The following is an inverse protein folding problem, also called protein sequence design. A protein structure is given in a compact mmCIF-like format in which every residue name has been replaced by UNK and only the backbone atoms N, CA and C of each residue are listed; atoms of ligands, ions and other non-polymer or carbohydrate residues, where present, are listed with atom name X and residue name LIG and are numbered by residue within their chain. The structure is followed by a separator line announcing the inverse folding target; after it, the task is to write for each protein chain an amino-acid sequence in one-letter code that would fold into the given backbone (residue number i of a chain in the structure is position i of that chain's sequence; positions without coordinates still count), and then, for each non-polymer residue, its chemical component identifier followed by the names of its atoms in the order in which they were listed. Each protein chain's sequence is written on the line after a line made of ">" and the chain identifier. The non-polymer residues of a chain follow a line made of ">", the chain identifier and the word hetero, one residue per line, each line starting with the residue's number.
data_IF_048343242163
#
_entry.id   IF_048343242163
#
_cell.length_a   1.000
_cell.length_b   1.000
_cell.length_c   1.000
_cell.angle_alpha   90.00
_cell.angle_beta   90.00
_cell.angle_gamma   90.00
#
_symmetry.space_group_name_H-M   'P 1'
#
loop_
_entity.id
_entity.type
_entity.pdbx_description
1 polymer ?
#
# COMPACT_ATOMS: atom_id res chain seq x y z
N UNK A 1 79.09 -8.38 -28.36
CA UNK A 1 77.46 -8.52 -28.52
C UNK A 1 76.40 -9.36 -27.45
N UNK A 2 75.40 -8.61 -26.95
CA UNK A 2 74.35 -8.09 -27.50
C UNK A 2 73.44 -9.21 -27.38
N UNK A 3 72.30 -9.89 -27.31
CA UNK A 3 71.66 -8.79 -26.46
C UNK A 3 70.39 -9.70 -25.95
N UNK A 4 70.03 -10.21 -24.50
CA UNK A 4 69.01 -10.62 -24.54
C UNK A 4 67.28 -9.93 -23.69
N UNK A 5 66.61 -9.79 -24.52
CA UNK A 5 65.42 -9.32 -24.28
C UNK A 5 64.26 -9.74 -23.10
N UNK A 6 64.59 -8.97 -21.62
CA UNK A 6 63.30 -9.28 -20.99
C UNK A 6 62.25 -8.67 -20.98
N UNK A 7 61.13 -9.18 -21.70
CA UNK A 7 59.50 -8.40 -22.22
C UNK A 7 59.50 -8.59 -20.76
N UNK A 8 59.44 -7.11 -19.64
CA UNK A 8 58.25 -7.41 -18.53
C UNK A 8 56.81 -6.62 -18.85
N UNK A 9 55.70 -7.77 -19.34
CA UNK A 9 54.27 -7.34 -19.21
C UNK A 9 54.44 -6.74 -17.78
N UNK A 10 54.11 -5.17 -17.81
CA UNK A 10 53.48 -4.43 -16.56
C UNK A 10 52.06 -4.36 -16.87
N UNK A 11 51.06 -5.54 -15.77
CA UNK A 11 50.30 -5.24 -15.05
C UNK A 11 49.84 -3.68 -15.10
N UNK A 12 49.54 -2.39 -15.41
CA UNK A 12 49.40 -1.37 -14.90
C UNK A 12 47.31 -2.04 -14.28
N UNK A 13 47.71 -1.98 -12.96
CA UNK A 13 46.44 -2.35 -11.92
C UNK A 13 46.09 -0.68 -11.53
N UNK A 14 45.32 -0.32 -12.30
CA UNK A 14 44.99 0.87 -11.81
C UNK A 14 44.11 0.91 -10.69
N UNK A 15 44.57 0.84 -9.80
CA UNK A 15 43.62 1.02 -8.39
C UNK A 15 42.93 2.02 -8.10
N UNK A 16 41.53 2.19 -8.58
CA UNK A 16 40.65 2.98 -8.72
C UNK A 16 40.25 3.89 -7.46
N UNK A 17 40.74 4.35 -7.09
CA UNK A 17 40.35 5.31 -5.50
C UNK A 17 39.01 5.29 -5.45
N UNK A 18 38.42 4.85 -5.16
CA UNK A 18 36.97 5.30 -4.40
C UNK A 18 36.63 6.23 -4.22
N UNK A 19 35.58 7.17 -4.96
CA UNK A 19 35.55 8.50 -3.97
C UNK A 19 34.82 8.39 -3.24
N UNK A 20 35.55 9.24 -1.78
CA UNK A 20 34.41 9.05 -0.42
C UNK A 20 33.18 9.39 -0.46
N UNK A 21 32.29 9.08 0.32
CA UNK A 21 30.78 9.88 0.42
C UNK A 21 31.14 11.27 0.90
N UNK A 22 30.47 12.12 0.11
CA UNK A 22 30.73 13.13 0.44
C UNK A 22 29.15 13.98 -0.08
N UNK A 23 29.25 15.35 1.38
CA UNK A 23 28.09 16.34 1.09
C UNK A 23 28.57 17.89 0.93
N UNK A 24 28.04 18.45 0.23
CA UNK A 24 28.59 19.57 -0.17
C UNK A 24 27.43 20.54 0.09
N UNK A 25 27.36 21.39 0.39
CA UNK A 25 26.27 22.36 0.36
C UNK A 25 26.81 23.45 -1.17
N UNK A 26 26.06 23.83 -2.04
CA UNK A 26 26.57 24.67 -3.15
C UNK A 26 25.98 26.20 -3.01
N UNK A 27 24.48 25.84 -2.56
CA UNK A 27 23.72 27.15 -2.30
C UNK A 27 22.82 26.60 -0.86
N UNK A 28 22.91 27.90 -0.24
CA UNK A 28 21.94 27.62 1.10
C UNK A 28 20.52 27.59 0.89
N UNK A 29 19.46 26.99 1.13
CA UNK A 29 18.07 27.19 1.34
C UNK A 29 17.52 27.58 2.47
N UNK A 30 16.53 27.53 2.81
CA UNK A 30 15.27 29.56 3.39
C UNK A 30 14.51 27.81 4.40
N UNK A 31 14.11 28.08 5.53
CA UNK A 31 13.10 27.58 5.94
C UNK A 31 13.99 26.43 7.49
N UNK A 32 12.65 25.28 7.08
CA UNK A 32 12.78 24.60 8.39
C UNK A 32 13.77 23.21 7.80
N UNK A 33 14.71 22.65 8.02
CA UNK A 33 15.43 21.82 7.57
C UNK A 33 14.40 20.28 7.37
N UNK A 34 14.66 19.59 6.26
CA UNK A 34 14.04 17.98 5.89
C UNK A 34 14.22 17.44 6.90
N UNK A 35 13.29 16.29 7.21
CA UNK A 35 14.03 15.14 8.37
C UNK A 35 13.45 13.98 7.18
N UNK A 36 13.93 12.91 8.03
CA UNK A 36 13.62 11.57 7.43
C UNK A 36 12.18 11.36 7.30
N UNK A 37 11.38 10.58 6.35
CA UNK A 37 9.53 10.51 6.36
C UNK A 37 8.98 11.57 5.67
N UNK A 38 9.49 12.68 4.84
CA UNK A 38 8.99 14.19 4.56
C UNK A 38 9.25 13.77 3.13
N UNK A 39 7.75 13.60 2.41
CA UNK A 39 7.61 13.49 0.88
C UNK A 39 8.50 14.97 0.12
N UNK A 40 9.63 14.84 -0.54
CA UNK A 40 9.75 15.75 -1.14
C UNK A 40 10.12 15.33 -2.43
N UNK A 41 10.34 17.26 -3.11
CA UNK A 41 10.34 17.15 -4.87
C UNK A 41 11.83 17.72 -5.13
N UNK A 42 12.44 17.03 -5.57
CA UNK A 42 14.43 17.59 -6.39
C UNK A 42 14.12 17.80 -7.60
N UNK A 43 14.99 19.11 -8.23
CA UNK A 43 15.43 18.74 -9.42
C UNK A 43 17.16 18.19 -9.20
N UNK A 44 17.52 17.43 -10.12
CA UNK A 44 18.76 16.57 -10.01
C UNK A 44 20.05 16.65 -11.50
N UNK A 45 21.01 16.57 -11.57
CA UNK A 45 21.64 16.34 -12.36
C UNK A 45 22.79 15.15 -12.02
N UNK A 46 22.34 13.85 -12.51
CA UNK A 46 23.83 12.78 -12.22
C UNK A 46 24.85 12.64 -13.29
N UNK A 47 26.19 12.52 -12.55
CA UNK A 47 27.04 12.25 -13.19
C UNK A 47 27.98 10.92 -13.09
N UNK A 48 28.80 10.38 -13.97
CA UNK A 48 29.77 9.43 -13.71
C UNK A 48 31.21 10.39 -13.14
N UNK A 49 31.15 9.54 -12.17
CA UNK A 49 32.54 10.18 -11.09
C UNK A 49 34.12 9.50 -12.06
N UNK A 50 34.06 9.98 -13.76
CA UNK A 50 35.25 9.53 -14.52
C UNK A 50 35.85 10.60 -14.84
N UNK A 51 35.74 11.93 -14.35
CA UNK A 51 36.39 13.22 -14.62
C UNK A 51 36.05 14.18 -13.37
N UNK A 52 36.41 14.13 -12.20
CA UNK A 52 35.59 14.79 -10.99
C UNK A 52 36.03 16.50 -10.65
N UNK A 53 37.20 16.90 -12.02
CA UNK A 53 37.11 18.27 -12.16
C UNK A 53 36.29 18.99 -12.66
N UNK A 54 36.05 18.27 -14.08
CA UNK A 54 34.87 18.94 -15.06
C UNK A 54 33.50 18.99 -14.42
N UNK A 55 33.49 17.57 -13.86
CA UNK A 55 31.95 17.68 -12.85
C UNK A 55 32.07 18.47 -11.76
N UNK A 56 32.95 18.48 -10.86
CA UNK A 56 33.03 19.73 -10.04
C UNK A 56 32.91 20.80 -10.26
N UNK A 57 33.40 21.56 -11.44
CA UNK A 57 33.13 22.62 -11.90
C UNK A 57 31.99 22.77 -12.83
N UNK A 58 30.94 22.15 -13.51
CA UNK A 58 29.58 21.90 -13.77
C UNK A 58 28.47 22.03 -12.76
N UNK A 59 29.20 21.32 -11.02
CA UNK A 59 28.52 21.65 -10.40
C UNK A 59 28.11 22.70 -9.84
N UNK A 60 28.95 23.96 -10.34
CA UNK A 60 29.36 25.68 -9.48
C UNK A 60 28.97 26.46 -10.55
N UNK A 61 29.35 25.60 -11.66
CA UNK A 61 29.16 26.87 -12.73
C UNK A 61 28.10 26.35 -13.94
N UNK A 62 27.28 26.68 -14.55
CA UNK A 62 26.03 26.06 -15.06
C UNK A 62 26.27 26.50 -16.51
N UNK A 63 27.85 27.34 -17.01
CA UNK A 63 28.48 27.46 -18.43
C UNK A 63 29.38 26.39 -18.72
N UNK A 64 29.72 25.36 -17.62
CA UNK A 64 30.28 24.11 -18.00
C UNK A 64 29.27 23.00 -18.21
N UNK A 65 29.75 21.98 -19.57
CA UNK A 65 28.74 21.09 -19.42
C UNK A 65 29.89 19.63 -19.29
N UNK A 66 29.10 18.82 -18.36
CA UNK A 66 29.43 17.63 -18.25
C UNK A 66 28.69 16.56 -18.86
N UNK A 67 29.34 15.41 -19.35
CA UNK A 67 28.39 14.60 -19.49
C UNK A 67 27.61 13.95 -18.67
N UNK A 68 26.30 14.18 -18.35
CA UNK A 68 25.62 13.81 -17.80
C UNK A 68 24.48 12.28 -17.99
N UNK A 69 24.09 11.17 -16.95
CA UNK A 69 24.16 10.26 -17.33
C UNK A 69 22.15 10.32 -17.22
N UNK A 70 21.82 11.63 -16.15
CA UNK A 70 20.26 11.89 -16.03
C UNK A 70 20.82 13.07 -15.72
N UNK A 71 18.99 14.10 -16.04
CA UNK A 71 18.72 15.34 -15.93
C UNK A 71 17.43 15.72 -15.47
N UNK A 72 16.87 15.79 -14.52
CA UNK A 72 15.32 16.40 -14.74
C UNK A 72 14.97 17.47 -14.75
N UNK A 73 15.77 18.69 -15.18
CA UNK A 73 15.93 19.99 -15.81
C UNK A 73 15.18 19.76 -17.04
N UNK A 74 15.67 19.21 -17.89
CA UNK A 74 14.96 18.98 -19.16
C UNK A 74 13.54 18.65 -19.40
N UNK A 75 12.77 17.83 -18.57
CA UNK A 75 11.82 17.89 -18.65
C UNK A 75 11.00 18.31 -17.49
N UNK A 76 11.26 18.94 -16.96
CA UNK A 76 10.32 19.99 -15.81
C UNK A 76 9.63 19.41 -15.16
N UNK A 77 10.30 18.12 -14.40
CA UNK A 77 8.99 17.46 -13.57
C UNK A 77 10.35 17.01 -12.77
N UNK A 78 10.23 17.78 -11.33
CA UNK A 78 10.93 16.90 -10.47
C UNK A 78 11.16 15.65 -9.95
N UNK A 79 12.12 15.27 -9.30
CA UNK A 79 11.84 13.74 -8.55
C UNK A 79 10.64 13.83 -7.77
N UNK A 80 9.87 13.18 -7.39
CA UNK A 80 9.03 12.88 -5.83
C UNK A 80 9.95 11.68 -5.38
N UNK A 81 9.74 11.92 -3.89
CA UNK A 81 10.18 10.59 -2.97
C UNK A 81 9.70 10.94 -1.42
N UNK A 82 9.71 10.10 -0.81
CA UNK A 82 10.26 10.17 0.70
C UNK A 82 11.56 10.21 0.86
N UNK A 83 11.98 10.63 2.05
CA UNK A 83 13.42 11.34 2.21
C UNK A 83 14.28 10.18 3.09
N UNK A 84 14.94 9.65 3.28
CA UNK A 84 15.42 8.94 4.39
C UNK A 84 14.83 7.34 4.37
N UNK A 85 13.94 6.78 3.90
CA UNK A 85 13.49 5.60 4.06
C UNK A 85 13.68 4.51 3.22
N UNK A 86 14.33 4.69 2.36
CA UNK A 86 14.98 3.23 1.73
C UNK A 86 14.48 3.13 0.17
N UNK A 87 13.75 4.41 -0.35
CA UNK A 87 13.41 4.22 -1.56
C UNK A 87 14.18 4.71 -2.49
N UNK A 88 15.62 5.60 -2.53
CA UNK A 88 16.12 6.04 -3.17
C UNK A 88 17.83 5.43 -3.18
N UNK A 89 18.89 5.36 -4.06
CA UNK A 89 20.08 4.92 -3.46
C UNK A 89 20.31 5.72 -2.29
N UNK A 90 21.46 4.70 -1.10
CA UNK A 90 21.81 5.21 0.14
C UNK A 90 22.10 6.60 -0.03
N UNK A 91 23.36 6.89 -1.04
CA UNK A 91 24.18 8.15 -0.99
C UNK A 91 22.74 9.50 -0.89
N UNK A 92 21.84 8.89 -1.07
CA UNK A 92 20.57 10.20 -1.24
C UNK A 92 19.99 9.93 -0.12
N UNK A 93 19.87 9.02 0.45
CA UNK A 93 18.99 8.74 1.48
C UNK A 93 19.69 9.68 2.48
N UNK A 94 20.81 9.10 2.79
CA UNK A 94 21.46 10.02 3.87
C UNK A 94 21.73 11.47 3.11
N UNK A 95 22.32 11.87 2.45
CA UNK A 95 22.75 12.72 2.01
C UNK A 95 22.22 14.10 1.69
N UNK A 96 20.89 14.14 1.46
CA UNK A 96 19.48 14.86 1.33
C UNK A 96 18.89 15.31 2.92
N UNK A 97 18.74 14.42 3.69
CA UNK A 97 18.67 14.85 5.28
C UNK A 97 18.84 16.12 5.78
N UNK A 98 18.13 17.11 5.87
CA UNK A 98 18.81 17.94 6.63
C UNK A 98 18.57 19.13 5.84
N UNK A 99 18.85 19.33 3.96
CA UNK A 99 18.37 20.20 3.30
C UNK A 99 17.11 21.11 3.61
N UNK A 100 17.51 22.53 3.35
CA UNK A 100 16.22 23.65 3.29
C UNK A 100 15.98 23.72 2.03
N UNK A 101 14.42 23.86 1.82
CA UNK A 101 13.54 23.84 0.31
C UNK A 101 14.38 25.63 0.01
N UNK A 102 14.95 25.06 -1.83
CA UNK A 102 15.58 26.03 -2.43
C UNK A 102 17.19 25.67 -1.85
N UNK A 103 17.61 24.81 -1.40
CA UNK A 103 19.04 24.45 -0.90
C UNK A 103 19.90 23.38 -2.33
N UNK A 104 20.80 23.37 -2.94
CA UNK A 104 21.10 23.04 -3.55
C UNK A 104 22.82 22.37 -2.96
N UNK A 105 22.61 20.80 -2.86
CA UNK A 105 24.10 20.21 -2.43
C UNK A 105 24.62 19.11 -4.05
N UNK A 106 25.69 19.06 -3.58
CA UNK A 106 26.76 18.16 -4.61
C UNK A 106 26.95 17.07 -3.21
N UNK A 107 26.50 15.81 -3.91
CA UNK A 107 26.52 14.57 -3.35
C UNK A 107 28.19 13.87 -4.15
N UNK A 108 28.82 13.30 -3.49
CA UNK A 108 29.89 12.38 -3.87
C UNK A 108 29.38 11.08 -3.10
N UNK A 109 29.08 9.70 -4.18
CA UNK A 109 28.59 8.67 -4.02
C UNK A 109 29.11 7.15 -4.11
N UNK A 110 29.95 6.83 -3.61
CA UNK A 110 30.93 5.80 -3.99
C UNK A 110 29.73 4.34 -4.75
N UNK A 111 30.03 3.56 -5.31
CA UNK A 111 29.39 2.81 -6.16
C UNK A 111 28.77 2.11 -4.95
N UNK A 112 28.75 1.48 -3.87
CA UNK A 112 28.71 0.59 -2.89
C UNK A 112 27.08 1.36 -2.42
N UNK A 113 27.35 2.30 -2.24
CA UNK A 113 25.92 3.41 -1.94
C UNK A 113 25.18 4.02 -2.91
N UNK A 114 25.44 3.17 -3.91
CA UNK A 114 24.79 3.74 -5.05
C UNK A 114 24.48 2.26 -5.78
N UNK A 115 24.52 2.00 -6.94
CA UNK A 115 24.32 0.81 -7.56
C UNK A 115 25.08 -0.46 -7.49
N UNK A 116 26.39 -0.51 -6.93
CA UNK A 116 27.20 -1.29 -6.47
C UNK A 116 27.69 -2.46 -7.91
N UNK A 117 28.01 -3.61 -7.77
CA UNK A 117 28.36 -4.48 -9.23
C UNK A 117 26.96 -4.31 -10.26
N UNK A 118 25.56 -3.50 -10.19
CA UNK A 118 24.89 -3.46 -10.73
C UNK A 118 25.18 -2.47 -12.48
N UNK A 119 24.95 -2.41 -13.25
CA UNK A 119 25.04 -1.62 -14.44
C UNK A 119 23.28 -1.46 -14.60
N UNK A 120 23.63 0.02 -15.03
CA UNK A 120 21.73 0.76 -15.62
C UNK A 120 22.45 1.35 -17.01
N UNK A 121 21.13 1.67 -17.71
CA UNK A 121 21.36 2.42 -18.82
C UNK A 121 22.18 4.16 -18.51
N UNK A 122 23.43 4.18 -19.15
CA UNK A 122 24.20 4.99 -18.61
C UNK A 122 25.20 4.88 -17.58
N UNK A 123 25.15 4.16 -16.50
CA UNK A 123 25.78 3.60 -15.65
C UNK A 123 26.47 2.17 -15.56
N UNK A 124 27.49 2.35 -15.72
CA UNK A 124 28.76 0.97 -15.65
C UNK A 124 28.49 0.23 -14.12
N UNK A 125 28.84 -0.92 -14.07
CA UNK A 125 29.12 -1.53 -12.53
C UNK A 125 30.18 -0.95 -11.92
N UNK A 126 29.96 -0.67 -11.22
CA UNK A 126 30.93 -0.31 -9.85
C UNK A 126 31.59 1.34 -10.28
N UNK A 127 30.29 1.69 -10.20
CA UNK A 127 31.16 3.39 -11.02
C UNK A 127 30.23 4.34 -9.91
N UNK A 128 31.62 4.68 -9.44
CA UNK A 128 31.02 6.19 -8.31
C UNK A 128 30.20 7.20 -9.04
N UNK A 129 29.46 7.62 -8.38
CA UNK A 129 28.81 8.82 -9.06
C UNK A 129 28.91 10.07 -8.48
N UNK A 130 28.21 10.94 -9.17
CA UNK A 130 28.25 12.89 -8.49
C UNK A 130 26.54 12.99 -8.61
N UNK A 131 25.95 13.63 -7.58
CA UNK A 131 24.85 14.50 -8.14
C UNK A 131 24.88 15.77 -7.72
N UNK A 132 24.29 16.60 -8.35
CA UNK A 132 23.64 17.89 -8.15
C UNK A 132 22.19 17.79 -7.83
N UNK A 133 21.86 18.48 -6.66
CA UNK A 133 19.90 17.94 -6.17
C UNK A 133 20.01 19.16 -5.32
N UNK A 134 18.63 20.01 -6.15
CA UNK A 134 18.10 21.26 -5.11
C UNK A 134 16.93 20.79 -5.28
N UNK A 135 16.74 21.13 -3.96
CA UNK A 135 14.91 20.61 -2.88
C UNK A 135 14.48 21.90 -3.02
N UNK A 136 13.05 21.55 -4.30
CA UNK A 136 12.11 22.68 -4.95
C UNK A 136 10.94 22.40 -4.03
N UNK A 137 10.71 21.52 -3.34
CA UNK A 137 9.92 20.99 -2.27
C UNK A 137 9.82 20.40 -1.50
N UNK A 138 9.31 20.55 0.12
CA UNK A 138 8.86 19.67 1.19
C UNK A 138 7.73 19.38 1.70
N UNK A 139 7.35 18.72 1.77
CA UNK A 139 5.88 18.82 2.73
C UNK A 139 6.13 19.01 3.96
N UNK A 140 4.99 19.13 4.99
CA UNK A 140 5.35 19.50 6.61
C UNK A 140 6.02 18.42 7.05
N UNK A 141 6.77 18.54 7.88
CA UNK A 141 6.98 17.33 9.08
C UNK A 141 5.67 16.58 9.47
N UNK A 142 5.77 15.57 9.62
CA UNK A 142 4.64 14.94 10.23
C UNK A 142 4.83 15.06 11.74
N UNK A 143 3.75 15.75 12.03
CA UNK A 143 3.79 16.24 13.96
C UNK A 143 3.93 14.79 14.74
N UNK A 144 4.02 14.40 15.58
CA UNK A 144 4.14 13.58 16.49
C UNK A 144 2.60 13.81 17.20
N UNK A 145 2.00 12.79 17.07
CA UNK A 145 0.44 13.15 17.83
C UNK A 145 0.60 12.61 19.05
N UNK A 146 -0.40 13.78 19.98
CA UNK A 146 -0.37 13.50 21.66
C UNK A 146 -1.54 12.97 21.75
N UNK A 147 -1.32 12.13 23.16
CA UNK A 147 -2.16 11.45 24.13
C UNK A 147 -3.48 12.49 24.67
N UNK A 148 -4.46 12.10 24.30
CA UNK A 148 -5.36 13.45 24.54
C UNK A 148 -5.96 13.50 26.20
N UNK A 149 -5.98 14.75 26.73
CA UNK A 149 -5.94 15.23 27.99
C UNK A 149 -6.92 14.15 28.79
N UNK A 150 -8.17 14.12 28.04
CA UNK A 150 -9.39 13.56 28.75
C UNK A 150 -10.01 12.94 27.56
N UNK A 151 -9.58 11.51 27.38
CA UNK A 151 -10.04 10.31 26.67
C UNK A 151 -11.43 10.45 26.61
N UNK A 152 -12.66 10.37 27.48
CA UNK A 152 -13.28 9.98 28.24
C UNK A 152 -14.83 11.68 27.28
N UNK A 153 -14.06 12.62 27.36
CA UNK A 153 -15.19 13.46 27.03
C UNK A 153 -14.78 13.87 25.38
N UNK A 154 -14.43 13.05 24.44
CA UNK A 154 -14.17 13.12 22.81
C UNK A 154 -15.55 12.75 22.74
N UNK A 155 -16.04 13.07 21.65
CA UNK A 155 -17.63 13.35 21.29
C UNK A 155 -17.64 11.63 20.65
N UNK A 156 -17.57 10.66 21.32
CA UNK A 156 -18.13 8.95 21.16
C UNK A 156 -19.46 8.74 20.42
N UNK A 157 -18.98 8.24 19.00
CA UNK A 157 -20.43 7.43 18.32
C UNK A 157 -20.09 5.90 18.91
N UNK A 158 -20.83 5.03 19.60
CA UNK A 158 -20.75 3.93 19.39
C UNK A 158 -21.08 3.01 18.22
N UNK A 159 -20.34 2.10 18.39
CA UNK A 159 -20.40 1.75 16.73
C UNK A 159 -20.69 -0.11 17.15
N UNK A 160 -21.14 -0.55 18.18
CA UNK A 160 -21.18 -1.40 18.73
C UNK A 160 -19.83 -2.69 19.10
N UNK A 161 -20.30 -3.79 20.00
CA UNK A 161 -18.86 -4.62 20.07
C UNK A 161 -18.02 -3.87 20.91
N UNK A 162 -17.74 -2.67 21.67
CA UNK A 162 -17.15 -1.76 22.58
C UNK A 162 -16.57 -1.55 21.15
N UNK A 163 -16.17 -1.08 20.22
CA UNK A 163 -16.04 0.10 19.73
C UNK A 163 -16.43 1.24 19.63
N UNK A 164 -16.03 2.53 19.75
CA UNK A 164 -16.23 3.65 20.08
C UNK A 164 -15.09 4.35 18.76
N UNK A 165 -15.76 5.77 17.72
CA UNK A 165 -15.09 6.41 16.69
C UNK A 165 -15.99 7.73 17.30
N UNK A 166 -14.12 8.68 16.62
CA UNK A 166 -14.74 10.26 17.22
C UNK A 166 -14.14 11.01 15.77
N UNK A 167 -14.74 11.58 14.68
CA UNK A 167 -14.56 12.35 13.61
C UNK A 167 -13.82 13.65 14.29
N UNK A 168 -12.09 13.97 14.51
CA UNK A 168 -11.16 14.87 14.45
C UNK A 168 -11.87 15.84 13.75
N UNK A 169 -11.44 15.89 12.36
CA UNK A 169 -11.80 16.00 11.06
C UNK A 169 -12.48 15.42 9.93
N UNK A 170 -13.77 16.00 9.40
CA UNK A 170 -14.25 14.99 8.31
C UNK A 170 -12.81 15.55 7.28
N UNK A 171 -12.51 14.18 6.47
CA UNK A 171 -12.43 14.32 4.84
C UNK A 171 -12.77 14.65 3.81
N UNK A 172 -12.38 15.30 2.99
CA UNK A 172 -13.40 15.82 1.48
C UNK A 172 -13.02 14.93 0.60
N UNK A 173 -11.91 13.86 0.19
CA UNK A 173 -11.42 13.87 -1.10
C UNK A 173 -12.42 11.98 -1.35
N UNK A 174 -11.60 11.36 -1.39
CA UNK A 174 -12.04 9.85 -2.10
C UNK A 174 -12.82 9.09 -0.29
N UNK A 175 -14.12 8.73 -0.61
CA UNK A 175 -14.54 7.31 0.03
C UNK A 175 -13.79 6.49 0.83
N UNK A 176 -13.38 6.11 2.01
CA UNK A 176 -12.89 4.62 2.06
C UNK A 176 -14.19 4.07 2.53
N UNK A 177 -14.08 2.52 0.98
CA UNK A 177 -14.59 1.98 1.44
C UNK A 177 -14.02 0.25 1.94
N UNK A 178 -14.31 -0.58 1.77
CA UNK A 178 -13.81 -2.13 2.23
C UNK A 178 -13.36 -2.14 0.72
N UNK A 179 -11.61 -2.34 0.35
CA UNK A 179 -11.29 -3.25 -0.82
C UNK A 179 -10.19 -1.88 -1.45
N UNK A 180 -10.40 -0.79 -0.77
CA UNK A 180 -9.61 0.31 -1.13
C UNK A 180 -8.18 -0.05 -0.48
N UNK A 181 -7.40 -0.02 -1.21
CA UNK A 181 -5.77 0.14 -0.53
C UNK A 181 -6.00 1.59 0.01
N UNK A 182 -5.74 1.43 1.25
CA UNK A 182 -5.81 2.56 2.20
C UNK A 182 -4.00 3.00 2.39
N UNK A 183 -3.83 4.16 2.14
CA UNK A 183 -2.69 4.42 3.18
C UNK A 183 -2.88 5.60 4.39
N UNK A 184 -2.57 5.30 5.55
CA UNK A 184 -2.91 5.82 6.99
C UNK A 184 -1.86 6.12 7.34
N UNK A 185 -1.84 7.20 8.16
CA UNK A 185 -1.09 7.52 9.21
C UNK A 185 -2.01 7.54 10.61
N UNK A 186 -1.47 6.22 11.57
CA UNK A 186 -2.02 6.32 12.70
C UNK A 186 -0.58 6.57 13.57
N UNK A 187 -1.29 6.41 14.84
CA UNK A 187 -0.85 6.28 16.55
C UNK A 187 -2.02 5.96 16.92
N UNK A 188 -0.86 4.67 18.20
CA UNK A 188 -1.61 4.00 19.07
C UNK A 188 -1.21 3.89 20.45
N UNK A 189 -2.29 4.09 21.39
CA UNK A 189 -2.03 4.17 22.90
C UNK A 189 -2.27 2.91 23.64
N UNK A 190 -1.85 2.66 24.49
CA UNK A 190 -3.30 2.23 25.71
C UNK A 190 -3.76 3.30 26.70
N UNK A 191 -4.74 3.20 27.36
CA UNK A 191 -5.51 4.06 27.71
C UNK A 191 -4.92 4.46 28.72
N UNK A 192 -3.71 4.14 29.47
CA UNK A 192 -2.78 4.26 30.34
C UNK A 192 -1.82 5.98 30.08
N UNK A 193 -2.06 5.96 28.84
CA UNK A 193 -0.91 6.69 27.80
C UNK A 193 0.15 6.53 27.53
N UNK A 194 0.50 4.88 27.17
CA UNK A 194 2.16 4.02 26.51
C UNK A 194 1.84 4.38 24.89
N UNK A 195 2.19 4.94 24.32
CA UNK A 195 1.79 4.73 23.17
C UNK A 195 2.80 3.82 22.92
N UNK A 196 2.41 2.61 21.44
CA UNK A 196 3.19 1.13 21.61
C UNK A 196 3.18 1.22 19.88
N UNK A 197 2.73 2.25 19.06
CA UNK A 197 2.82 2.24 17.27
C UNK A 197 2.52 3.62 17.02
N UNK A 198 3.66 3.98 15.98
CA UNK A 198 3.15 5.32 14.95
C UNK A 198 3.40 5.00 13.97
N UNK A 199 2.77 5.46 12.83
CA UNK A 199 3.43 5.35 11.07
C UNK A 199 4.28 6.85 11.23
N UNK A 200 3.87 7.32 11.78
CA UNK A 200 4.50 8.95 11.99
C UNK A 200 5.81 8.83 12.41
N UNK A 201 6.31 8.52 13.81
CA UNK A 201 7.57 8.07 14.09
C UNK A 201 8.56 7.43 13.61
N UNK A 202 7.72 6.40 12.40
CA UNK A 202 8.58 5.77 11.29
C UNK A 202 8.41 6.62 10.23
N UNK A 203 8.08 7.36 9.76
CA UNK A 203 7.99 8.27 8.51
C UNK A 203 7.65 7.76 7.50
N UNK A 204 6.85 7.01 7.49
CA UNK A 204 6.00 6.57 6.39
C UNK A 204 4.47 6.08 7.16
N UNK A 205 2.99 6.23 5.97
CA UNK A 205 2.09 5.75 6.39
C UNK A 205 1.75 4.14 6.23
N UNK A 206 1.07 3.71 6.99
CA UNK A 206 0.89 2.21 7.12
C UNK A 206 -0.19 2.08 5.58
N UNK A 207 0.67 1.04 5.07
CA UNK A 207 -0.48 0.58 3.76
C UNK A 207 -1.33 -0.79 4.41
N UNK A 208 -2.16 -0.53 4.05
CA UNK A 208 -3.53 -1.81 4.05
C UNK A 208 -4.90 -1.80 3.26
N UNK A 209 -5.52 -3.02 2.39
CA UNK A 209 -6.57 -3.50 2.13
C UNK A 209 -7.93 -3.66 2.55
N UNK A 210 -8.49 -2.46 2.87
CA UNK A 210 -9.66 -2.54 3.67
C UNK A 210 -10.48 -3.49 3.33
N UNK A 211 -11.15 -4.59 4.64
CA UNK A 211 -12.03 -5.65 4.21
C UNK A 211 -11.10 -7.00 4.05
N UNK A 212 -9.83 -6.83 3.95
CA UNK A 212 -9.76 -8.16 3.76
C UNK A 212 -8.91 -9.34 4.89
N UNK A 213 -8.73 -8.69 5.93
CA UNK A 213 -9.59 -8.79 7.50
C UNK A 213 -7.75 -9.80 7.77
N UNK A 214 -7.05 -8.14 7.41
CA UNK A 214 -5.24 -8.40 8.20
C UNK A 214 -5.34 -7.38 8.98
N UNK A 215 -6.19 -6.58 8.84
CA UNK A 215 -6.40 -5.69 10.11
C UNK A 215 -6.71 -5.86 11.63
N UNK A 216 -7.27 -5.51 12.93
CA UNK A 216 -8.05 -5.63 13.86
C UNK A 216 -9.21 -5.82 13.44
N UNK A 217 -10.36 -6.14 14.61
CA UNK A 217 -11.76 -5.85 13.92
C UNK A 217 -11.86 -4.49 14.01
N UNK A 218 -11.47 -4.01 15.28
CA UNK A 218 -11.51 -2.53 15.28
C UNK A 218 -11.32 -1.41 14.71
N UNK A 219 -10.23 -1.78 13.71
CA UNK A 219 -9.78 -0.79 12.50
C UNK A 219 -10.96 -1.35 11.07
N UNK A 220 -10.84 -2.54 10.70
CA UNK A 220 -11.97 -3.43 10.08
C UNK A 220 -13.13 -2.45 9.61
N UNK A 221 -14.06 -2.41 11.11
CA UNK A 221 -14.78 -2.00 11.26
C UNK A 221 -14.93 -0.17 11.13
N UNK A 222 -13.89 0.23 12.20
CA UNK A 222 -14.27 1.96 12.64
C UNK A 222 -13.68 2.83 11.35
N UNK A 223 -12.53 1.98 10.71
CA UNK A 223 -12.17 3.17 9.57
C UNK A 223 -13.42 2.95 8.52
N UNK A 224 -14.32 2.32 8.14
CA UNK A 224 -15.30 2.36 7.51
C UNK A 224 -15.90 4.00 6.81
N UNK A 225 -16.28 4.30 6.00
CA UNK A 225 -17.11 5.72 5.77
C UNK A 225 -15.95 6.84 6.14
N UNK A 226 -14.53 6.85 6.03
CA UNK A 226 -13.71 7.62 6.38
C UNK A 226 -13.23 8.24 5.01
N UNK A 227 -13.38 9.92 5.20
CA UNK A 227 -12.44 10.58 3.87
C UNK A 227 -10.88 10.56 3.64
N UNK A 228 -10.37 10.28 2.41
CA UNK A 228 -9.18 11.09 2.34
C UNK A 228 -8.96 12.18 3.44
N UNK A 229 -8.02 12.59 4.04
CA UNK A 229 -7.69 14.17 4.42
C UNK A 229 -8.55 13.95 6.00
N UNK A 230 -9.42 13.37 6.24
CA UNK A 230 -10.41 13.16 7.42
C UNK A 230 -9.40 12.38 8.74
N UNK A 231 -9.50 13.05 9.94
CA UNK A 231 -8.67 12.08 11.27
C UNK A 231 -10.20 11.70 12.04
N UNK A 232 -9.72 10.50 12.83
CA UNK A 232 -10.80 9.99 13.52
C UNK A 232 -9.84 9.16 14.40
N UNK A 233 -10.61 9.35 15.85
CA UNK A 233 -9.84 8.44 17.06
C UNK A 233 -10.87 6.93 16.58
N UNK A 234 -10.01 6.42 17.25
CA UNK A 234 -11.16 4.77 17.84
C UNK A 234 -10.86 4.47 19.25
N UNK A 235 -11.57 4.38 19.74
CA UNK A 235 -11.32 3.41 21.22
C UNK A 235 -12.27 1.68 21.00
N UNK A 236 -11.18 0.84 20.90
CA UNK A 236 -10.99 -0.38 20.71
C UNK A 236 -11.11 -1.55 21.80
N UNK A 237 -12.51 -1.84 22.15
CA UNK A 237 -12.34 -2.81 22.83
C UNK A 237 -11.59 -4.17 23.00
N UNK A 238 -10.98 -5.50 23.89
CA UNK A 238 -10.43 -6.04 23.87
C UNK A 238 -10.42 -6.77 22.32
N UNK A 239 -11.91 -7.56 22.55
CA UNK A 239 -12.92 -8.55 21.39
C UNK A 239 -12.47 -7.78 20.14
N UNK A 240 -12.16 -6.67 19.87
CA UNK A 240 -11.99 -5.91 18.79
C UNK A 240 -10.89 -5.35 18.09
N UNK A 241 -9.96 -5.62 19.28
CA UNK A 241 -8.13 -5.92 19.39
C UNK A 241 -7.58 -7.24 19.40
N UNK A 242 -6.85 -7.22 20.34
CA UNK A 242 -6.06 -8.26 20.03
C UNK A 242 -6.66 -9.37 21.34
N UNK A 243 -7.47 -9.17 21.78
CA UNK A 243 -8.42 -10.30 22.84
C UNK A 243 -7.69 -10.88 23.77
N UNK A 244 -7.61 -11.98 24.20
CA UNK A 244 -6.90 -12.26 25.80
C UNK A 244 -5.51 -12.54 25.41
N UNK A 245 -4.99 -12.33 24.26
CA UNK A 245 -3.27 -12.75 23.67
C UNK A 245 -2.62 -11.35 23.68
N UNK A 246 -1.59 -11.66 24.11
CA UNK A 246 -0.17 -10.21 24.41
C UNK A 246 -0.10 -10.10 22.60
N UNK A 247 0.31 -8.97 22.37
CA UNK A 247 0.82 -8.77 21.03
C UNK A 247 1.77 -7.66 21.27
N UNK A 248 2.91 -7.63 21.03
CA UNK A 248 4.21 -7.10 20.91
C UNK A 248 4.14 -6.27 22.34
N UNK A 249 4.40 -4.66 22.56
CA UNK A 249 4.12 -3.82 23.98
C UNK A 249 2.94 -3.58 24.37
N UNK A 250 1.47 -4.61 23.45
CA UNK A 250 0.55 -4.50 23.80
C UNK A 250 -0.01 -5.79 24.76
N UNK A 251 -0.53 -5.16 26.34
CA UNK A 251 -0.88 -6.57 27.41
C UNK A 251 -2.24 -7.02 26.54
N UNK A 252 -2.24 -8.58 27.09
CA UNK A 252 -3.55 -9.00 26.94
C UNK A 252 -5.25 -8.46 27.47
N UNK A 253 -5.95 -8.54 27.47
CA UNK A 253 -7.28 -7.75 27.58
C UNK A 253 -6.97 -5.88 27.37
N UNK A 254 -5.99 -5.69 26.87
CA UNK A 254 -6.40 -4.13 26.32
C UNK A 254 -7.06 -3.57 25.34
N UNK A 255 -7.56 -2.70 26.03
CA UNK A 255 -8.58 -0.91 25.37
C UNK A 255 -7.66 -0.52 24.70
N UNK A 256 -7.73 -0.66 23.73
CA UNK A 256 -6.83 0.06 22.96
C UNK A 256 -7.41 1.72 22.01
N UNK A 257 -6.61 2.71 22.00
CA UNK A 257 -7.01 4.08 21.65
C UNK A 257 -6.24 4.47 20.43
N UNK A 258 -6.77 4.79 19.12
CA UNK A 258 -5.65 5.39 17.67
C UNK A 258 -6.37 6.14 17.59
N UNK A 259 -5.39 7.21 17.09
CA UNK A 259 -6.25 8.39 16.03
C UNK A 259 -5.22 7.76 14.93
N UNK A 260 -6.34 8.06 13.71
CA UNK A 260 -5.92 7.84 12.78
C UNK A 260 -6.27 9.09 11.40
N UNK A 261 -5.54 8.80 10.76
CA UNK A 261 -5.08 10.02 9.49
C UNK A 261 -5.10 9.77 8.12
N UNK A 262 -6.74 9.75 7.48
CA UNK A 262 -6.43 9.20 5.81
C UNK A 262 -5.75 9.85 4.82
N UNK A 263 -4.79 9.33 4.54
CA UNK A 263 -3.74 9.99 4.15
C UNK A 263 -4.52 9.66 2.48
N UNK A 264 -4.78 8.87 1.88
CA UNK A 264 -5.41 7.91 0.79
C UNK A 264 -6.17 6.77 0.70
N UNK A 265 -7.35 6.89 -0.35
CA UNK A 265 -7.88 5.61 -0.51
C UNK A 265 -8.10 5.34 -1.70
N UNK A 266 -7.54 4.54 -2.46
CA UNK A 266 -7.46 3.96 -3.84
C UNK A 266 -8.04 3.12 -3.64
N UNK A 267 -8.45 2.56 -5.14
CA UNK A 267 -8.91 1.44 -6.06
C UNK A 267 -8.22 1.17 -6.53
N UNK A 268 -6.70 0.09 -6.08
CA UNK A 268 -5.99 -0.28 -7.00
C UNK A 268 -5.74 -1.15 -8.64
N UNK A 269 -5.99 -0.48 -9.54
CA UNK A 269 -6.47 -1.08 -10.89
C UNK A 269 -5.86 -2.70 -11.31
N UNK A 270 -4.58 -3.29 -10.34
CA UNK A 270 -4.32 -3.87 -10.64
C UNK A 270 -4.63 -5.16 -9.40
N UNK A 271 -4.64 -4.33 -8.46
CA UNK A 271 -5.29 -5.22 -7.55
C UNK A 271 -6.96 -5.24 -7.43
N UNK A 272 -7.54 -4.78 -7.99
CA UNK A 272 -8.84 -5.13 -8.51
C UNK A 272 -9.23 -5.98 -9.83
N UNK A 273 -8.25 -6.29 -10.48
CA UNK A 273 -8.67 -6.80 -11.73
C UNK A 273 -8.18 -8.34 -10.72
N UNK A 274 -7.45 -8.20 -9.81
CA UNK A 274 -6.94 -9.92 -9.40
C UNK A 274 -7.47 -9.83 -8.26
N UNK A 275 -8.14 -9.56 -7.28
CA UNK A 275 -8.60 -9.64 -6.23
C UNK A 275 -10.58 -9.83 -6.58
N UNK A 276 -10.67 -11.08 -5.55
CA UNK A 276 -11.92 -11.18 -5.05
C UNK A 276 -12.03 -9.83 -3.81
N UNK A 277 -12.52 -9.00 -4.63
CA UNK A 277 -12.77 -8.01 -3.29
C UNK A 277 -14.33 -7.80 -2.75
N UNK A 278 -15.07 -7.63 -1.75
CA UNK A 278 -16.24 -7.18 -1.49
C UNK A 278 -16.67 -6.12 -2.62
N UNK A 279 -16.96 -6.66 -3.60
CA UNK A 279 -17.71 -5.41 -4.63
C UNK A 279 -18.07 -4.47 -4.07
N UNK A 280 -17.95 -3.29 -4.15
CA UNK A 280 -18.80 -2.19 -4.81
C UNK A 280 -20.14 -2.38 -5.49
N UNK A 281 -20.83 -2.58 -4.59
CA UNK A 281 -22.00 -2.91 -5.26
C UNK A 281 -22.98 -1.93 -5.48
N UNK A 282 -22.87 -0.91 -5.12
CA UNK A 282 -23.39 0.42 -5.31
C UNK A 282 -23.15 0.45 -6.79
N UNK A 283 -22.42 0.58 -7.43
CA UNK A 283 -22.48 0.67 -8.62
C UNK A 283 -22.57 -0.06 -9.79
N UNK A 284 -22.80 -1.42 -8.94
CA UNK A 284 -22.96 -2.67 -9.92
C UNK A 284 -25.10 -2.79 -10.41
N UNK A 285 -25.29 -3.10 -12.03
CA UNK A 285 -26.25 -2.89 -12.16
C UNK A 285 -27.09 -4.27 -11.88
N UNK A 286 -27.93 -4.25 -10.87
CA UNK A 286 -28.65 -5.53 -10.55
C UNK A 286 -29.48 -6.06 -11.50
N UNK A 287 -29.61 -7.32 -11.94
CA UNK A 287 -31.24 -8.07 -12.18
C UNK A 287 -31.39 -8.63 -10.77
N UNK A 288 -32.88 -8.90 -11.11
CA UNK A 288 -33.27 -9.48 -9.83
C UNK A 288 -33.69 -11.10 -10.79
N UNK A 289 -32.83 -12.05 -9.69
CA UNK A 289 -33.10 -13.56 -10.11
C UNK A 289 -34.35 -14.11 -9.29
N UNK A 290 -34.44 -15.40 -9.52
CA UNK A 290 -35.42 -16.16 -8.64
C UNK A 290 -35.47 -15.67 -7.61
N UNK A 291 -36.76 -15.92 -6.53
CA UNK A 291 -37.10 -16.47 -5.03
C UNK A 291 -36.06 -14.94 -4.09
N UNK A 292 -36.07 -14.04 -4.73
CA UNK A 292 -34.95 -12.54 -4.00
C UNK A 292 -33.56 -12.36 -4.46
N UNK A 293 -32.83 -13.17 -5.39
CA UNK A 293 -31.87 -13.29 -5.22
C UNK A 293 -31.49 -12.36 -6.31
N UNK A 294 -30.62 -11.23 -6.13
CA UNK A 294 -30.18 -10.17 -7.10
C UNK A 294 -28.88 -10.57 -7.51
N UNK A 295 -28.57 -10.59 -8.50
CA UNK A 295 -27.02 -10.58 -9.29
C UNK A 295 -26.78 -9.41 -10.53
N UNK A 296 -25.44 -9.57 -10.11
CA UNK A 296 -24.37 -8.45 -11.16
C UNK A 296 -23.99 -8.93 -11.98
N UNK A 297 -23.55 -9.04 -13.53
CA UNK A 297 -22.26 -9.83 -14.13
C UNK A 297 -21.44 -8.59 -14.33
N UNK A 298 -20.29 -9.22 -13.83
CA UNK A 298 -19.18 -7.85 -13.85
C UNK A 298 -18.07 -8.27 -14.91
N UNK A 299 -18.25 -9.50 -15.45
CA UNK A 299 -17.61 -10.21 -16.83
C UNK A 299 -18.34 -10.74 -17.64
N UNK A 300 -18.93 -10.56 -18.67
CA UNK A 300 -19.38 -11.57 -19.90
C UNK A 300 -18.54 -12.84 -19.91
N UNK A 301 -19.02 -14.04 -20.06
CA UNK A 301 -17.96 -14.76 -20.32
C UNK A 301 -18.60 -15.66 -21.70
N UNK A 302 -18.05 -16.37 -22.12
CA UNK A 302 -18.61 -16.79 -23.43
C UNK A 302 -18.40 -18.71 -23.36
N UNK A 303 -19.04 -19.17 -24.46
CA UNK A 303 -19.30 -20.77 -24.81
C UNK A 303 -20.45 -21.35 -24.03
N UNK A 304 -20.65 -22.53 -23.30
CA UNK A 304 -21.93 -23.61 -23.01
C UNK A 304 -22.33 -22.21 -22.02
N UNK A 305 -23.57 -22.61 -21.61
CA UNK A 305 -24.01 -22.13 -20.14
C UNK A 305 -24.11 -23.22 -18.86
N UNK A 306 -23.54 -22.97 -17.81
CA UNK A 306 -23.83 -23.88 -16.98
C UNK A 306 -25.30 -24.75 -16.85
N UNK A 307 -25.42 -25.56 -16.86
CA UNK A 307 -27.09 -26.19 -16.72
C UNK A 307 -27.16 -27.31 -15.39
N UNK A 308 -28.32 -27.23 -15.21
CA UNK A 308 -28.66 -28.30 -14.02
C UNK A 308 -28.30 -29.56 -14.64
N UNK A 309 -28.15 -30.95 -13.86
CA UNK A 309 -27.29 -32.09 -13.63
C UNK A 309 -25.64 -32.28 -14.22
N UNK A 310 -25.21 -31.27 -14.52
CA UNK A 310 -23.89 -30.92 -14.50
C UNK A 310 -22.89 -30.57 -13.32
N UNK A 311 -21.69 -30.75 -13.57
CA UNK A 311 -20.84 -30.25 -12.48
C UNK A 311 -20.06 -29.45 -12.83
N UNK A 312 -20.63 -27.91 -11.98
CA UNK A 312 -19.86 -26.75 -12.25
C UNK A 312 -18.95 -26.94 -11.35
N UNK A 313 -17.73 -26.08 -12.40
CA UNK A 313 -16.35 -25.31 -11.72
C UNK A 313 -16.43 -23.97 -11.85
N UNK A 314 -16.34 -23.49 -10.22
CA UNK A 314 -16.05 -22.03 -10.47
C UNK A 314 -14.72 -22.02 -8.94
N UNK A 315 -14.54 -20.74 -9.38
CA UNK A 315 -13.79 -19.88 -8.41
C UNK A 315 -14.90 -18.40 -7.73
N UNK A 316 -14.62 -18.34 -6.32
CA UNK A 316 -15.17 -17.97 -5.73
C UNK A 316 -14.93 -17.13 -4.48
N UNK A 317 -15.46 -15.91 -4.09
CA UNK A 317 -15.40 -15.49 -2.31
C UNK A 317 -16.44 -14.87 -1.98
N UNK A 318 -16.52 -15.15 -0.54
CA UNK A 318 -17.78 -14.90 0.09
C UNK A 318 -17.94 -14.55 1.11
N UNK A 319 -18.40 -13.14 1.24
CA UNK A 319 -18.76 -12.07 2.12
C UNK A 319 -20.29 -11.88 3.12
N UNK A 320 -20.23 -11.35 4.27
CA UNK A 320 -21.49 -10.61 4.59
C UNK A 320 -20.99 -9.31 4.59
N UNK A 321 -22.69 -8.56 4.62
CA UNK A 321 -22.65 -7.38 4.10
C UNK A 321 -21.98 -6.06 5.13
N UNK A 322 -21.39 -6.51 5.78
CA UNK A 322 -20.40 -5.69 6.43
C UNK A 322 -18.97 -6.06 6.24
N UNK A 323 -18.82 -6.36 4.74
CA UNK A 323 -17.32 -6.42 4.20
C UNK A 323 -16.35 -7.60 5.24
N UNK A 324 -17.01 -8.36 6.05
CA UNK A 324 -16.42 -9.63 6.20
C UNK A 324 -16.10 -10.86 5.55
N UNK A 325 -14.69 -11.02 4.81
CA UNK A 325 -14.73 -12.06 3.98
C UNK A 325 -14.98 -13.29 5.00
N UNK A 326 -16.13 -14.62 4.50
CA UNK A 326 -16.27 -16.11 5.45
C UNK A 326 -14.98 -16.79 5.14
N UNK A 327 -15.24 -17.35 3.53
CA UNK A 327 -14.61 -18.01 2.51
C UNK A 327 -14.00 -17.62 1.70
N UNK A 328 -13.22 -18.47 1.03
CA UNK A 328 -13.03 -18.42 -0.37
C UNK A 328 -11.91 -19.57 -1.14
N UNK A 329 -12.13 -19.65 -2.28
CA UNK A 329 -11.38 -20.83 -2.60
C UNK A 329 -10.18 -20.66 -3.14
N UNK A 330 -9.86 -18.95 -3.57
CA UNK A 330 -8.68 -18.74 -4.21
C UNK A 330 -7.76 -18.48 -3.08
N UNK A 331 -8.32 -18.51 -1.54
CA UNK A 331 -7.03 -18.75 -0.21
C UNK A 331 -7.10 -20.08 -0.03
N UNK A 332 -7.80 -21.13 -0.90
CA UNK A 332 -6.94 -22.29 -0.70
C UNK A 332 -6.11 -23.04 -1.90
N UNK A 333 -6.00 -22.21 -3.11
CA UNK A 333 -5.61 -22.14 -3.95
C UNK A 333 -6.33 -23.42 -5.02
N UNK A 334 -7.43 -23.42 -4.65
CA UNK A 334 -8.02 -24.61 -6.09
C UNK A 334 -10.11 -24.41 -5.85
N UNK A 335 -10.05 -24.23 -7.27
CA UNK A 335 -11.48 -24.25 -7.80
C UNK A 335 -12.33 -25.16 -6.95
N UNK A 336 -13.85 -25.12 -6.41
CA UNK A 336 -14.78 -25.46 -6.03
C UNK A 336 -16.03 -26.16 -7.31
N UNK A 337 -16.25 -27.61 -7.25
CA UNK A 337 -16.47 -28.00 -7.79
C UNK A 337 -17.97 -28.70 -7.29
N UNK A 338 -19.52 -28.48 -7.67
CA UNK A 338 -20.71 -29.27 -7.72
C UNK A 338 -21.29 -29.34 -8.68
N UNK A 339 -22.46 -30.41 -8.38
CA UNK A 339 -23.40 -30.70 -8.50
C UNK A 339 -24.21 -29.88 -8.81
N UNK A 340 -24.49 -28.87 -10.27
CA UNK A 340 -25.35 -28.09 -10.30
C UNK A 340 -27.39 -28.75 -10.48
N UNK A 341 -28.50 -28.04 -9.18
CA UNK A 341 -29.38 -28.41 -9.53
C UNK A 341 -29.46 -29.31 -8.48
N UNK A 342 -28.17 -30.25 -7.86
CA UNK A 342 -28.20 -31.66 -6.74
C UNK A 342 -28.99 -30.85 -5.60
N UNK A 343 -28.97 -29.73 -5.19
CA UNK A 343 -29.17 -29.45 -3.67
C UNK A 343 -28.24 -29.41 -2.90
N UNK A 344 -26.59 -29.54 -3.15
CA UNK A 344 -25.87 -30.03 -2.35
C UNK A 344 -24.90 -28.42 -1.68
N UNK A 345 -25.36 -27.56 -2.64
CA UNK A 345 -24.67 -25.80 -1.83
C UNK A 345 -26.17 -25.34 -1.65
N UNK A 346 -25.76 -23.94 -1.23
CA UNK A 346 -26.98 -23.40 -0.69
C UNK A 346 -27.75 -22.81 -2.20
N UNK A 347 -29.19 -22.61 -1.84
CA UNK A 347 -29.81 -22.06 -2.83
C UNK A 347 -29.86 -21.24 -3.66
N UNK A 348 -29.49 -19.84 -2.97
CA UNK A 348 -28.41 -18.80 -3.95
C UNK A 348 -27.70 -19.17 -5.03
N UNK A 349 -26.78 -20.48 -4.49
CA UNK A 349 -25.78 -21.10 -5.96
C UNK A 349 -26.85 -21.76 -6.63
N UNK A 350 -27.45 -22.55 -6.23
CA UNK A 350 -28.05 -23.33 -7.49
C UNK A 350 -28.83 -22.04 -8.23
N UNK A 351 -29.50 -20.93 -7.68
CA UNK A 351 -29.70 -20.53 -8.49
C UNK A 351 -29.19 -19.18 -9.42
N UNK A 352 -27.83 -18.70 -8.66
CA UNK A 352 -27.44 -17.60 -9.18
C UNK A 352 -25.81 -18.30 -10.07
N UNK A 353 -26.05 -19.74 -10.18
CA UNK A 353 -24.99 -20.16 -10.72
C UNK A 353 -25.46 -20.49 -12.31
N UNK A 354 -26.43 -20.69 -12.12
CA UNK A 354 -27.33 -21.74 -13.57
C UNK A 354 -27.17 -20.32 -14.48
N UNK A 355 -27.25 -20.45 -15.70
CA UNK A 355 -26.87 -19.93 -17.05
C UNK A 355 -25.62 -19.26 -16.99
N UNK A 356 -24.49 -18.94 -16.10
CA UNK A 356 -23.21 -18.54 -16.27
C UNK A 356 -22.30 -19.12 -17.41
N UNK A 357 -21.61 -17.90 -17.79
CA UNK A 357 -21.21 -18.51 -19.60
C UNK A 357 -19.35 -18.84 -18.68
N UNK A 358 -18.80 -19.57 -19.17
CA UNK A 358 -17.58 -19.91 -19.17
C UNK A 358 -16.22 -18.37 -18.55
N UNK A 359 -15.79 -18.18 -17.95
CA UNK A 359 -14.96 -17.46 -18.01
C UNK A 359 -16.09 -16.06 -17.69
N UNK A 360 -17.40 -15.95 -17.41
CA UNK A 360 -17.82 -14.91 -16.73
C UNK A 360 -17.96 -14.73 -14.97
N UNK A 361 -17.54 -13.32 -15.40
CA UNK A 361 -17.86 -13.14 -13.47
C UNK A 361 -18.90 -12.37 -13.31
N UNK A 362 -19.39 -12.80 -12.04
CA UNK A 362 -21.01 -12.69 -11.13
C UNK A 362 -21.02 -12.15 -9.51
N UNK A 363 -21.74 -11.36 -9.46
CA UNK A 363 -21.94 -11.02 -7.90
C UNK A 363 -23.44 -11.50 -7.52
N UNK A 364 -23.54 -12.36 -6.83
CA UNK A 364 -24.68 -12.68 -5.71
C UNK A 364 -25.01 -11.73 -4.68
N UNK A 365 -25.96 -11.58 -4.47
CA UNK A 365 -26.50 -10.94 -3.48
C UNK A 365 -27.78 -11.92 -2.74
N UNK A 366 -27.44 -13.24 -1.93
CA UNK A 366 -28.35 -13.60 -1.51
C UNK A 366 -28.47 -13.21 -0.06
N UNK A 367 -30.12 -13.50 0.20
CA UNK A 367 -30.71 -12.87 1.31
C UNK A 367 -30.56 -13.84 1.90
N UNK A 368 -31.09 -14.18 3.45
CA UNK A 368 -31.17 -15.27 4.06
C UNK A 368 -31.71 -16.59 4.31
N UNK A 369 -32.68 -16.53 3.35
CA UNK A 369 -33.56 -17.74 3.02
C UNK A 369 -32.93 -18.50 1.46
N UNK A 370 -32.00 -18.01 1.41
CA UNK A 370 -31.27 -18.32 -0.01
C UNK A 370 -29.78 -18.81 0.66
N UNK A 371 -29.56 -18.36 1.89
CA UNK A 371 -28.50 -18.69 2.62
C UNK A 371 -27.98 -19.45 3.53
N UNK A 372 -28.02 -19.37 4.67
CA UNK A 372 -27.92 -20.17 5.42
C UNK A 372 -29.26 -20.01 7.07
N UNK A 373 -29.88 -19.41 6.42
CA UNK A 373 -31.27 -18.90 6.96
C UNK A 373 -30.80 -17.81 8.80
N UNK A 374 -31.88 -18.67 9.43
CA UNK A 374 -31.63 -18.00 10.74
C UNK A 374 -30.78 -18.82 11.68
N UNK A 375 -30.18 -19.83 11.35
CA UNK A 375 -29.66 -20.79 12.19
C UNK A 375 -27.36 -20.15 11.57
N UNK A 376 -27.82 -19.83 10.80
CA UNK A 376 -26.12 -19.49 10.29
C UNK A 376 -25.21 -20.79 10.09
N UNK A 377 -23.89 -20.28 9.89
CA UNK A 377 -22.86 -21.17 9.85
C UNK A 377 -21.29 -20.58 10.22
N UNK A 378 -20.93 -21.87 10.87
CA UNK A 378 -19.45 -21.17 10.89
C UNK A 378 -19.06 -19.50 11.67
N UNK A 379 -18.36 -18.79 11.16
CA UNK A 379 -18.32 -17.08 11.60
C UNK A 379 -19.81 -16.19 10.99
N UNK A 380 -20.88 -17.08 9.93
CA UNK A 380 -22.28 -16.13 9.65
C UNK A 380 -22.85 -16.33 10.68
N UNK A 381 -23.57 -15.72 11.53
CA UNK A 381 -24.60 -15.32 12.24
C UNK A 381 -26.11 -15.69 11.21
N UNK A 382 -27.40 -15.81 12.17
CA UNK A 382 -28.68 -16.29 11.63
C UNK A 382 -28.63 -14.81 10.87
N UNK A 383 -30.03 -15.09 9.72
CA UNK A 383 -30.24 -13.79 9.35
C UNK A 383 -29.44 -13.15 8.52
N UNK A 384 -27.82 -13.64 8.20
CA UNK A 384 -26.85 -12.85 7.17
C UNK A 384 -27.59 -12.92 5.80
N UNK A 385 -27.34 -11.69 5.35
CA UNK A 385 -27.37 -11.48 3.94
C UNK A 385 -25.95 -11.50 3.52
N UNK A 386 -25.79 -12.72 2.34
CA UNK A 386 -24.22 -12.96 2.07
C UNK A 386 -24.00 -12.36 0.52
N UNK A 387 -22.58 -11.60 0.45
CA UNK A 387 -22.27 -11.16 -1.27
C UNK A 387 -21.26 -12.19 -1.57
N UNK A 388 -21.63 -13.00 -2.98
CA UNK A 388 -20.73 -13.70 -3.55
C UNK A 388 -20.08 -13.31 -4.60
N UNK A 389 -19.24 -13.12 -4.51
CA UNK A 389 -18.12 -12.87 -6.02
C UNK A 389 -18.02 -14.24 -6.92
N UNK A 390 -18.57 -14.79 -7.70
CA UNK A 390 -18.29 -16.28 -8.21
C UNK A 390 -17.99 -15.93 -10.25
N UNK A 391 -16.80 -17.12 -10.21
CA UNK A 391 -16.49 -17.06 -11.37
C UNK A 391 -16.22 -18.14 -11.74
N UNK A 392 -17.17 -18.25 -12.83
CA UNK A 392 -17.67 -19.86 -13.44
C UNK A 392 -16.32 -19.99 -14.27
N UNK A 393 -15.50 -21.38 -14.41
CA UNK A 393 -14.71 -21.98 -15.04
C UNK A 393 -15.11 -22.96 -16.45
N UNK A 394 -16.44 -23.42 -15.94
CA UNK A 394 -16.99 -24.15 -16.95
C UNK A 394 -17.80 -25.73 -16.40
N UNK A 395 -17.89 -26.58 -17.13
CA UNK A 395 -18.22 -28.14 -16.61
C UNK A 395 -17.66 -28.64 -16.97
N UNK A 396 -17.21 -30.08 -15.93
CA UNK A 396 -16.69 -31.43 -15.98
C UNK A 396 -17.62 -32.08 -16.93
#
# INVERSE_FOLDING_TARGET
>A
MSKLKFFLVLLACSAAWAVPFKVETLKEGAGETIRAGQLIKVHYKGYLAVDSATVNKAATDSTVEAPYFANSYYSEQPLEFTVGVGQVIEGWDKGLVGMKIGEVRKLSVPSVMAYGDNSLEGIPPNSDLMFVVELVHAEKPLEADKFPADVDKLKWRDMGRGLKVYDEKAGSGKLNAAGNVIKVHYTGWLLSGRKFGSSKDLGKPLEAVMGAGKMIKGWETGLEGMREGGVRWLRVSPAMGYGATAFSMIPPNSTLLFRVEMVSSDVDPELAKHMDFFPDTTLLKYENGPEGLRYAIVKQGEGEPARSGHRAIVHYTGWMVNGYKFDSSRDRGQPFAFELGAGNVIRGWELGVQGMLPGEKRILVVPPGLGYGSRGAGPIPGGATLIFAVEYLGEE
#
